data_IF_211498137165
#
_entry.id   IF_211498137165
#
_cell.length_a   1.000
_cell.length_b   1.000
_cell.length_c   1.000
_cell.angle_alpha   90.00
_cell.angle_beta   90.00
_cell.angle_gamma   90.00
#
_symmetry.space_group_name_H-M   'P 1'
#
loop_
_entity.id
_entity.type
_entity.pdbx_description
1 polymer ?
#
# COMPACT_ATOMS: atom_id res chain seq x y z
N UNK A 1 3.62 -20.24 -43.20
CA UNK A 1 3.72 -18.58 -43.27
C UNK A 1 3.47 -18.24 -41.41
N UNK A 2 4.26 -17.56 -41.33
CA UNK A 2 4.41 -16.94 -39.84
C UNK A 2 3.58 -15.46 -39.43
N UNK A 3 2.49 -16.01 -38.84
CA UNK A 3 1.88 -14.97 -37.91
C UNK A 3 3.21 -14.68 -37.06
N UNK A 4 2.95 -13.25 -37.30
CA UNK A 4 3.74 -11.99 -36.56
C UNK A 4 2.77 -11.83 -35.69
N UNK A 5 3.25 -12.13 -34.20
CA UNK A 5 2.14 -11.57 -33.14
C UNK A 5 2.32 -10.17 -33.22
N UNK A 6 1.22 -9.24 -32.75
CA UNK A 6 1.13 -7.86 -33.00
C UNK A 6 2.02 -7.53 -31.77
N UNK A 7 3.03 -6.61 -31.66
CA UNK A 7 3.89 -6.79 -30.96
C UNK A 7 3.41 -5.22 -30.54
N UNK A 8 3.35 -4.78 -29.34
CA UNK A 8 3.46 -3.21 -28.80
C UNK A 8 4.52 -2.90 -28.11
N UNK A 9 4.94 -1.53 -28.15
CA UNK A 9 6.03 -1.04 -27.47
C UNK A 9 5.80 0.44 -26.93
N UNK A 10 6.50 0.43 -25.85
CA UNK A 10 6.04 1.33 -24.83
C UNK A 10 7.03 2.59 -25.33
N UNK A 11 6.18 3.89 -25.96
CA UNK A 11 6.74 5.01 -26.83
C UNK A 11 7.63 5.79 -26.10
N UNK A 12 6.79 6.16 -24.80
CA UNK A 12 7.30 7.26 -23.88
C UNK A 12 6.46 7.19 -22.28
N UNK A 13 7.61 7.61 -22.08
CA UNK A 13 7.08 7.64 -20.33
C UNK A 13 6.77 9.15 -19.66
N UNK A 14 5.64 9.56 -19.53
CA UNK A 14 5.50 10.68 -18.63
C UNK A 14 5.86 11.08 -17.40
N UNK A 15 6.43 11.99 -17.20
CA UNK A 15 6.58 12.64 -15.75
C UNK A 15 5.77 11.80 -14.63
N UNK A 16 6.47 11.50 -13.98
CA UNK A 16 6.32 10.93 -12.61
C UNK A 16 5.88 12.09 -11.31
N UNK A 17 4.50 11.93 -11.35
CA UNK A 17 4.08 13.26 -9.41
C UNK A 17 4.64 12.81 -8.62
N UNK A 18 4.88 11.26 -8.48
CA UNK A 18 4.77 10.62 -6.77
C UNK A 18 6.09 9.45 -7.12
N UNK A 19 6.83 9.21 -6.42
CA UNK A 19 7.76 8.06 -6.94
C UNK A 19 8.09 7.18 -5.39
N UNK A 20 7.82 5.89 -5.51
CA UNK A 20 8.02 4.49 -4.19
C UNK A 20 9.68 4.13 -4.52
N UNK A 21 10.77 3.86 -3.80
CA UNK A 21 11.64 3.23 -4.16
C UNK A 21 12.28 2.35 -3.32
N UNK A 22 12.93 1.48 -3.24
CA UNK A 22 13.37 0.66 -1.82
C UNK A 22 14.70 1.24 -2.08
N UNK A 23 14.93 2.04 -0.57
CA UNK A 23 16.36 1.87 -0.53
C UNK A 23 17.56 0.77 -0.59
N UNK A 24 18.61 1.22 -1.36
CA UNK A 24 19.29 -0.58 -1.82
C UNK A 24 19.82 -1.11 -0.93
N UNK A 25 19.91 -2.06 -0.33
CA UNK A 25 20.85 -2.68 1.25
C UNK A 25 22.36 -2.67 0.58
N UNK A 26 23.33 -2.00 1.67
CA UNK A 26 24.48 -2.10 1.66
C UNK A 26 25.15 -2.78 2.57
N UNK A 27 24.43 -4.00 2.80
CA UNK A 27 24.47 -5.19 3.24
C UNK A 27 25.33 -6.49 2.82
N UNK A 28 24.91 -6.37 1.38
CA UNK A 28 26.12 -7.52 0.36
C UNK A 28 27.27 -6.88 -0.20
N UNK A 29 28.48 -8.03 0.03
CA UNK A 29 29.42 -8.06 -0.36
C UNK A 29 29.27 -8.12 -2.18
N UNK A 30 28.77 -7.51 -2.62
CA UNK A 30 28.62 -7.61 -4.21
C UNK A 30 28.48 -6.52 -4.72
N UNK A 31 29.67 -5.87 -5.38
CA UNK A 31 30.10 -4.26 -5.37
C UNK A 31 29.49 -4.65 -7.06
N UNK A 32 29.31 -5.38 -7.93
CA UNK A 32 28.81 -5.08 -9.13
C UNK A 32 27.28 -5.18 -9.62
N UNK A 33 26.59 -5.46 -7.86
CA UNK A 33 24.88 -5.23 -8.56
C UNK A 33 24.42 -3.83 -7.74
N UNK A 34 25.54 -2.75 -6.98
CA UNK A 34 24.83 -2.26 -5.91
C UNK A 34 24.37 -0.52 -6.35
N UNK A 35 24.11 -0.46 -7.03
CA UNK A 35 23.95 1.38 -7.12
C UNK A 35 22.31 1.91 -7.85
N UNK A 36 21.57 0.82 -7.60
CA UNK A 36 20.46 2.04 -8.57
C UNK A 36 19.10 1.50 -7.39
N UNK A 37 18.70 3.16 -6.75
CA UNK A 37 17.71 2.75 -6.10
C UNK A 37 16.34 1.88 -6.88
N UNK A 38 15.87 1.00 -6.26
CA UNK A 38 14.83 0.07 -6.88
C UNK A 38 13.54 0.81 -6.92
N UNK A 39 12.83 1.71 -8.06
CA UNK A 39 11.60 1.66 -8.12
C UNK A 39 10.84 0.69 -8.11
N UNK A 40 9.65 0.82 -6.97
CA UNK A 40 8.69 -0.15 -6.53
C UNK A 40 7.43 0.46 -7.20
N UNK A 41 7.09 1.62 -7.53
CA UNK A 41 5.71 2.66 -7.88
C UNK A 41 6.01 3.96 -8.03
N UNK A 42 4.93 3.78 -8.74
CA UNK A 42 4.63 5.99 -9.33
C UNK A 42 3.96 6.45 -9.28
N UNK A 43 2.92 7.19 -8.81
CA UNK A 43 1.93 7.93 -9.65
C UNK A 43 0.95 7.41 -8.69
N UNK A 44 1.10 7.27 -7.48
CA UNK A 44 -0.04 6.82 -6.10
C UNK A 44 -0.69 8.25 -5.50
N UNK A 45 -2.20 7.84 -5.46
CA UNK A 45 -2.59 8.90 -5.23
C UNK A 45 -3.26 8.67 -3.61
N UNK A 46 -3.50 7.34 -3.50
CA UNK A 46 -4.20 7.12 -2.21
C UNK A 46 -3.24 5.56 -1.94
N UNK A 47 -2.92 5.47 -0.28
CA UNK A 47 -2.35 4.34 0.55
C UNK A 47 -3.04 3.47 1.29
N UNK A 48 -3.28 2.66 1.26
CA UNK A 48 -3.47 1.27 2.09
C UNK A 48 -2.44 0.44 2.52
N UNK A 49 -2.87 0.76 4.15
CA UNK A 49 -1.69 0.11 4.75
C UNK A 49 -2.60 -0.86 5.49
N UNK A 50 -2.20 -2.37 4.83
CA UNK A 50 -3.20 -3.49 5.88
C UNK A 50 -2.47 -4.02 6.78
N UNK A 51 -3.24 -4.66 7.88
CA UNK A 51 -2.68 -4.72 9.20
C UNK A 51 -3.65 -6.06 9.62
N UNK A 52 -3.33 -6.84 10.19
CA UNK A 52 -3.79 -8.18 10.37
C UNK A 52 -4.04 -8.38 11.74
N UNK A 53 -5.43 -8.23 12.59
CA UNK A 53 -5.91 -8.58 13.84
C UNK A 53 -5.39 -9.31 14.52
N UNK A 54 -4.87 -10.70 13.91
CA UNK A 54 -4.40 -11.53 14.28
C UNK A 54 -2.66 -11.65 14.79
N UNK A 55 -1.90 -10.51 14.26
CA UNK A 55 -0.68 -10.42 14.29
C UNK A 55 -0.32 -9.67 15.11
N UNK A 56 1.21 -9.28 15.74
CA UNK A 56 1.60 -8.22 16.89
C UNK A 56 2.15 -7.28 15.86
N UNK A 57 0.47 -6.39 16.14
CA UNK A 57 0.80 -4.94 15.63
C UNK A 57 1.88 -3.79 16.30
N UNK A 58 2.08 -3.05 16.11
CA UNK A 58 2.91 -2.00 17.12
C UNK A 58 3.13 -1.03 15.99
N UNK A 59 2.40 0.08 16.62
CA UNK A 59 2.31 2.01 16.56
C UNK A 59 3.65 2.03 15.66
N UNK A 60 5.16 2.20 16.28
CA UNK A 60 6.20 1.96 15.34
C UNK A 60 6.14 1.95 14.25
N UNK A 61 5.76 0.32 13.65
CA UNK A 61 5.61 -0.09 12.44
C UNK A 61 4.67 0.83 11.54
N UNK A 62 3.63 1.22 11.91
CA UNK A 62 2.51 1.77 11.57
C UNK A 62 3.25 3.66 10.93
N UNK A 63 3.48 4.04 12.17
CA UNK A 63 4.18 5.24 11.90
C UNK A 63 5.17 5.38 10.95
N UNK A 64 6.24 4.82 11.07
CA UNK A 64 7.44 4.43 10.11
C UNK A 64 6.70 4.30 8.32
N UNK A 65 5.71 3.96 8.53
CA UNK A 65 4.94 4.05 7.11
C UNK A 65 4.42 5.08 6.70
N UNK A 66 3.91 5.62 7.62
CA UNK A 66 2.98 6.98 7.77
C UNK A 66 3.81 7.92 7.58
N UNK A 67 5.33 8.38 8.19
CA UNK A 67 6.30 8.88 7.75
C UNK A 67 6.87 9.21 6.25
N UNK A 68 6.79 7.49 5.58
CA UNK A 68 7.87 7.07 4.92
C UNK A 68 6.67 7.82 3.36
N UNK A 69 5.22 7.73 4.09
CA UNK A 69 4.31 8.18 2.54
C UNK A 69 3.57 9.75 3.09
N UNK A 70 3.88 10.09 3.99
CA UNK A 70 3.06 10.82 4.56
C UNK A 70 3.32 12.29 3.46
N UNK A 71 4.29 12.31 2.99
CA UNK A 71 4.34 13.77 2.76
C UNK A 71 4.55 13.48 0.74
N UNK A 72 4.15 12.43 0.11
CA UNK A 72 3.91 11.98 -0.95
C UNK A 72 2.43 11.96 -1.07
N UNK A 73 1.62 11.13 -0.54
CA UNK A 73 0.35 10.62 -0.53
C UNK A 73 -0.61 11.09 0.74
N UNK A 74 -1.51 12.28 -0.24
CA UNK A 74 -2.83 12.90 1.13
C UNK A 74 -3.53 11.59 1.32
N UNK A 75 -4.43 10.77 0.51
CA UNK A 75 -5.30 9.91 1.05
C UNK A 75 -5.08 8.56 1.81
N UNK A 76 -4.48 8.44 2.76
CA UNK A 76 -3.65 7.34 3.62
C UNK A 76 -5.60 6.87 4.26
N UNK A 77 -5.63 5.17 4.30
CA UNK A 77 -6.44 4.58 4.94
C UNK A 77 -5.86 3.58 5.37
N UNK A 78 -6.21 2.96 7.03
CA UNK A 78 -5.70 1.84 7.26
C UNK A 78 -7.06 0.83 6.73
N UNK A 79 -6.54 -0.71 6.76
CA UNK A 79 -6.85 -2.04 6.78
C UNK A 79 -6.73 -2.84 7.88
N UNK A 80 -7.75 -3.14 8.45
CA UNK A 80 -7.99 -4.22 9.89
C UNK A 80 -8.09 -5.47 9.34
N UNK A 81 -7.41 -6.32 8.62
CA UNK A 81 -7.84 -7.51 8.10
C UNK A 81 -7.77 -8.61 9.26
N UNK A 82 -8.97 -9.89 9.15
CA UNK A 82 -9.25 -10.64 10.40
C UNK A 82 -10.12 -9.86 11.10
N UNK A 83 -10.90 -9.12 10.68
CA UNK A 83 -11.75 -8.02 11.83
C UNK A 83 -12.48 -9.25 12.81
N UNK A 84 -12.98 -10.56 12.20
CA UNK A 84 -13.87 -11.17 13.06
C UNK A 84 -12.86 -11.49 14.42
N UNK A 85 -11.60 -11.39 14.56
CA UNK A 85 -10.46 -10.82 16.23
C UNK A 85 -11.69 -9.60 16.44
N UNK A 86 -12.53 -9.60 16.87
CA UNK A 86 -13.38 -8.01 17.21
C UNK A 86 -12.73 -7.51 18.97
N UNK A 87 -12.02 -8.11 19.00
CA UNK A 87 -11.42 -7.74 20.70
C UNK A 87 -10.00 -6.97 20.24
N UNK A 88 -9.36 -7.54 19.57
CA UNK A 88 -7.95 -7.42 19.12
C UNK A 88 -8.05 -6.46 17.94
N UNK A 89 -8.77 -6.54 17.02
CA UNK A 89 -8.99 -5.43 15.87
C UNK A 89 -9.56 -4.23 16.35
N UNK A 90 -10.28 -3.90 17.50
CA UNK A 90 -11.02 -2.86 18.00
C UNK A 90 -9.83 -2.20 18.86
N UNK A 91 -8.91 -3.23 19.53
CA UNK A 91 -7.68 -2.53 20.54
C UNK A 91 -6.74 -1.86 19.40
N UNK A 92 -6.73 -2.81 18.27
CA UNK A 92 -5.58 -2.04 17.26
C UNK A 92 -6.05 -0.49 17.25
N UNK A 93 -7.63 -0.65 16.54
CA UNK A 93 -8.04 0.84 16.27
C UNK A 93 -8.08 1.78 17.28
N UNK A 94 -8.01 1.44 18.56
CA UNK A 94 -8.11 2.36 19.44
C UNK A 94 -6.60 2.97 19.66
N UNK A 95 -5.81 2.33 19.71
CA UNK A 95 -4.38 2.58 19.80
C UNK A 95 -4.02 3.22 18.59
N UNK A 96 -4.45 3.28 17.08
CA UNK A 96 -4.06 4.49 15.72
C UNK A 96 -5.19 5.42 16.20
N UNK A 97 -6.02 5.48 16.47
CA UNK A 97 -7.18 6.49 16.58
C UNK A 97 -6.38 7.77 18.01
N UNK A 98 -5.97 7.12 19.04
CA UNK A 98 -5.43 7.82 20.15
C UNK A 98 -4.71 8.99 19.46
N UNK A 99 -3.46 8.15 18.75
CA UNK A 99 -2.69 9.53 17.85
C UNK A 99 -2.72 9.47 16.10
N UNK A 100 -3.36 9.38 15.79
CA UNK A 100 -4.00 9.36 14.58
C UNK A 100 -5.80 9.92 14.66
N UNK A 101 -6.09 10.27 15.39
CA UNK A 101 -7.49 10.88 15.44
C UNK A 101 -8.66 10.72 13.98
N UNK A 102 -7.70 11.22 13.02
CA UNK A 102 -8.33 11.94 11.45
C UNK A 102 -8.02 10.36 10.62
N UNK A 103 -7.29 9.36 11.23
CA UNK A 103 -6.99 8.64 9.62
C UNK A 103 -8.24 7.61 9.39
N UNK A 104 -8.47 7.49 8.56
CA UNK A 104 -9.34 6.33 8.34
C UNK A 104 -8.99 4.88 8.58
N UNK A 105 -10.28 4.01 9.39
CA UNK A 105 -9.57 2.69 9.44
C UNK A 105 -11.04 1.88 8.77
N UNK A 106 -11.15 0.96 8.18
CA UNK A 106 -11.41 0.16 7.47
C UNK A 106 -11.61 -1.29 7.90
N UNK A 107 -12.76 -2.00 8.15
CA UNK A 107 -12.33 -3.47 9.03
C UNK A 107 -12.93 -4.18 7.83
N UNK A 108 -12.10 -5.11 7.62
CA UNK A 108 -12.47 -6.65 6.65
C UNK A 108 -11.76 -7.83 7.16
N UNK A 109 -13.12 -8.84 6.85
CA UNK A 109 -12.89 -10.33 7.10
C UNK A 109 -13.35 -11.05 6.18
N UNK A 110 -12.29 -11.62 5.85
CA UNK A 110 -12.65 -12.76 4.49
C UNK A 110 -13.56 -13.90 4.45
N UNK A 111 -14.28 -13.66 6.08
CA UNK A 111 -15.07 -14.58 6.19
C UNK A 111 -16.51 -14.22 6.31
N UNK A 112 -16.51 -12.58 5.88
CA UNK A 112 -17.52 -11.57 6.10
C UNK A 112 -17.59 -10.85 4.65
N UNK A 113 -18.40 -11.56 3.55
CA UNK A 113 -19.19 -11.14 2.49
C UNK A 113 -18.69 -9.44 1.94
N UNK A 114 -20.02 -8.94 2.98
CA UNK A 114 -20.02 -8.23 3.23
C UNK A 114 -19.34 -6.62 3.54
N UNK A 115 -18.16 -6.80 4.32
CA UNK A 115 -16.83 -6.53 4.65
C UNK A 115 -15.76 -6.15 3.40
N UNK A 116 -16.27 -7.37 2.69
CA UNK A 116 -15.46 -7.39 1.50
C UNK A 116 -16.20 -6.84 0.03
N UNK A 117 -17.03 -6.37 0.18
CA UNK A 117 -18.41 -5.49 -0.61
C UNK A 117 -17.80 -4.22 -0.39
N UNK A 118 -17.76 -3.75 1.08
CA UNK A 118 -17.37 -2.23 1.69
C UNK A 118 -16.18 -1.92 1.16
N UNK A 119 -15.05 -3.04 1.38
CA UNK A 119 -13.89 -2.61 1.13
C UNK A 119 -13.34 -2.19 -0.06
N UNK A 120 -14.20 -2.93 -1.16
CA UNK A 120 -13.76 -2.52 -3.18
C UNK A 120 -14.50 -1.84 -3.18
N UNK A 121 -15.27 -1.03 -2.78
CA UNK A 121 -16.21 -0.13 -2.76
C UNK A 121 -14.92 1.53 -2.23
N UNK A 122 -14.01 1.16 -1.79
CA UNK A 122 -12.57 2.29 -1.18
C UNK A 122 -11.79 2.29 -2.50
N UNK A 123 -11.95 0.98 -3.06
CA UNK A 123 -10.63 1.27 -4.06
C UNK A 123 -11.10 1.26 -6.10
N UNK A 124 -12.82 2.06 -5.47
CA UNK A 124 -13.14 1.89 -6.21
C UNK A 124 -12.50 3.34 -6.89
N UNK A 125 -12.07 3.90 -8.54
CA UNK A 125 -11.56 5.23 -8.33
C UNK A 125 -12.91 6.39 -8.88
N UNK A 126 -12.33 7.35 -7.30
CA UNK A 126 -13.53 8.67 -7.83
C UNK A 126 -13.13 9.14 -8.73
N UNK A 127 -13.55 8.81 -9.93
CA UNK A 127 -13.96 9.92 -11.04
C UNK A 127 -12.59 10.73 -11.99
N UNK A 128 -12.75 9.86 -13.48
CA UNK A 128 -11.41 10.76 -14.24
C UNK A 128 -10.09 11.12 -13.89
N UNK A 129 -9.15 10.32 -13.85
CA UNK A 129 -8.25 10.11 -14.44
C UNK A 129 -7.37 8.57 -14.32
N UNK A 130 -6.99 7.65 -15.01
CA UNK A 130 -6.43 6.36 -14.68
C UNK A 130 -5.81 6.26 -13.96
N UNK A 131 -6.09 6.28 -12.92
CA UNK A 131 -5.21 5.40 -11.65
C UNK A 131 -5.35 4.41 -11.37
N UNK A 132 -4.15 3.84 -11.62
CA UNK A 132 -3.60 2.47 -10.95
C UNK A 132 -3.77 2.35 -9.40
N UNK A 133 -4.89 1.77 -9.00
CA UNK A 133 -4.56 1.60 -7.37
C UNK A 133 -3.75 0.39 -6.96
N UNK A 134 -2.51 1.09 -6.91
CA UNK A 134 -0.92 -0.16 -6.24
C UNK A 134 -1.41 -0.20 -4.94
N UNK A 135 -2.01 -1.26 -4.73
CA UNK A 135 -2.02 -1.55 -3.31
C UNK A 135 -0.86 -2.14 -2.98
N UNK A 136 0.03 -1.35 -2.31
CA UNK A 136 0.94 -1.42 -1.63
C UNK A 136 0.62 -2.28 -0.79
N UNK A 137 0.85 -3.74 -0.84
CA UNK A 137 1.05 -4.60 0.83
C UNK A 137 2.07 -4.64 1.10
N UNK A 138 2.79 -3.60 1.59
CA UNK A 138 3.61 -3.14 2.82
C UNK A 138 3.91 -4.32 4.13
N UNK A 139 3.60 -5.48 4.02
CA UNK A 139 4.29 -6.70 3.88
C UNK A 139 5.51 -6.68 3.87
N UNK A 140 6.21 -6.73 2.43
CA UNK A 140 7.95 -6.26 1.18
C UNK A 140 8.31 -5.85 1.58
N UNK A 141 8.40 -4.70 2.34
CA UNK A 141 9.62 -3.41 2.69
C UNK A 141 10.10 -3.53 3.38
N UNK A 142 9.87 -4.36 4.57
CA UNK A 142 11.26 -4.24 5.70
C UNK A 142 12.43 -5.92 5.26
#
# INVERSE_FOLDING_TARGET
MILFEKQYYVTKILERTTVLSKASNRTKKSYAYNVNEQLLAANLDQLFVLIAADQRFTLSKLERYLMTFGGMVTDINIIISKSDYIELANKIKEIIKSTYPEINIIFSSIYNDKSMEELKSFFMPKKQLYYWVHLVLVSQLC
#
